data_IF_198808041044
#
_entry.id   IF_198808041044
#
_cell.length_a   1.000
_cell.length_b   1.000
_cell.length_c   1.000
_cell.angle_alpha   90.00
_cell.angle_beta   90.00
_cell.angle_gamma   90.00
#
_symmetry.space_group_name_H-M   'P 1'
#
loop_
_entity.id
_entity.type
_entity.pdbx_description
1 polymer ?
#
# COMPACT_ATOMS: atom_id res chain seq x y z
N UNK A 1 9.41 34.59 -44.96
CA UNK A 1 10.56 33.52 -43.93
C UNK A 1 9.68 33.44 -42.45
N UNK A 2 8.40 34.02 -41.95
CA UNK A 2 7.64 34.46 -40.59
C UNK A 2 7.67 32.76 -39.88
N UNK A 3 7.26 31.77 -40.36
CA UNK A 3 6.78 30.65 -39.81
C UNK A 3 7.98 29.43 -39.75
N UNK A 4 9.29 29.49 -40.47
CA UNK A 4 10.24 28.60 -39.75
C UNK A 4 11.11 29.02 -38.82
N UNK A 5 11.10 30.80 -37.95
CA UNK A 5 11.73 30.79 -37.19
C UNK A 5 10.68 30.58 -35.75
N UNK A 6 9.40 30.42 -35.74
CA UNK A 6 8.80 30.26 -34.59
C UNK A 6 8.45 29.04 -34.14
N UNK A 7 8.41 27.97 -35.38
CA UNK A 7 8.56 26.40 -35.14
C UNK A 7 10.51 26.17 -33.76
N UNK A 8 11.78 26.43 -34.15
CA UNK A 8 12.47 26.52 -33.83
C UNK A 8 12.43 26.93 -32.46
N UNK A 9 11.96 27.90 -31.94
CA UNK A 9 11.81 28.35 -30.33
C UNK A 9 10.99 26.95 -30.03
N UNK A 10 9.84 26.63 -30.29
CA UNK A 10 9.25 25.34 -29.76
C UNK A 10 9.66 24.33 -29.20
N UNK A 11 11.09 24.07 -30.06
CA UNK A 11 11.80 22.65 -30.14
C UNK A 11 12.51 23.28 -28.96
N UNK A 12 13.49 24.07 -29.10
CA UNK A 12 14.53 24.53 -27.84
C UNK A 12 14.17 24.61 -26.34
N UNK A 13 12.75 24.95 -26.73
CA UNK A 13 12.06 25.02 -25.25
C UNK A 13 11.83 23.32 -24.54
N UNK A 14 11.17 22.66 -25.30
CA UNK A 14 11.01 21.08 -24.93
C UNK A 14 12.27 20.47 -24.62
N UNK A 15 13.52 20.42 -25.73
CA UNK A 15 14.47 20.12 -25.37
C UNK A 15 15.27 20.77 -23.79
N UNK A 16 15.42 21.75 -23.40
CA UNK A 16 15.59 22.68 -22.33
C UNK A 16 14.77 21.99 -20.97
N UNK A 17 13.08 21.81 -21.07
CA UNK A 17 12.35 21.12 -19.61
C UNK A 17 12.76 19.95 -19.52
N UNK A 18 13.13 18.91 -20.55
CA UNK A 18 13.19 17.36 -20.65
C UNK A 18 15.30 17.85 -19.79
N UNK A 19 16.10 18.26 -19.90
CA UNK A 19 17.00 18.33 -19.34
C UNK A 19 17.16 18.61 -17.24
N UNK A 20 16.21 19.54 -17.30
CA UNK A 20 15.94 19.45 -15.68
C UNK A 20 15.04 18.26 -15.55
N UNK A 21 14.13 17.74 -16.16
CA UNK A 21 13.58 16.58 -15.92
C UNK A 21 14.13 15.89 -15.05
N UNK A 22 15.26 15.51 -16.50
CA UNK A 22 16.42 13.90 -15.77
C UNK A 22 17.13 14.27 -14.77
N UNK A 23 17.78 15.27 -14.58
CA UNK A 23 18.33 15.78 -13.53
C UNK A 23 17.63 15.42 -12.12
N UNK A 24 16.26 15.80 -12.13
CA UNK A 24 15.58 15.45 -11.18
C UNK A 24 14.71 14.32 -11.45
N UNK A 25 14.97 13.65 -11.87
CA UNK A 25 14.88 11.78 -11.88
C UNK A 25 16.15 11.20 -11.10
N UNK A 26 17.06 11.48 -11.60
CA UNK A 26 18.35 11.27 -10.97
C UNK A 26 18.80 11.59 -9.45
N UNK A 27 18.27 12.76 -8.81
CA UNK A 27 18.37 13.39 -7.36
C UNK A 27 17.17 12.85 -6.52
N UNK A 28 16.08 12.37 -7.76
CA UNK A 28 15.06 10.99 -7.17
C UNK A 28 14.86 10.21 -6.61
N UNK A 29 16.53 9.27 -7.45
CA UNK A 29 16.74 8.38 -7.51
C UNK A 29 17.71 7.96 -6.02
N UNK A 30 18.45 9.09 -5.95
CA UNK A 30 19.29 9.16 -4.41
C UNK A 30 18.75 10.02 -3.15
N UNK A 31 17.02 9.71 -3.32
CA UNK A 31 16.43 10.29 -2.31
C UNK A 31 16.83 12.00 -2.20
N UNK A 32 17.33 12.79 -2.56
CA UNK A 32 17.57 14.02 -2.97
C UNK A 32 16.21 14.97 -2.65
N UNK A 33 15.17 14.73 -2.06
CA UNK A 33 13.69 14.97 -2.86
C UNK A 33 13.47 16.27 -2.66
N UNK A 34 13.77 17.20 -2.11
CA UNK A 34 13.94 18.77 -2.22
C UNK A 34 14.83 19.37 -3.12
N UNK A 35 16.05 18.94 -3.56
CA UNK A 35 16.81 19.06 -5.18
C UNK A 35 15.62 19.13 -6.09
N UNK A 36 15.40 17.53 -6.03
CA UNK A 36 14.56 17.07 -7.05
C UNK A 36 13.47 17.59 -7.75
N UNK A 37 12.27 18.57 -6.51
CA UNK A 37 11.15 19.29 -6.19
C UNK A 37 11.66 20.64 -6.90
N UNK A 38 12.98 21.12 -6.62
CA UNK A 38 13.18 22.01 -7.34
C UNK A 38 14.11 21.83 -8.79
N UNK A 39 14.04 21.00 -9.21
CA UNK A 39 14.67 20.85 -10.76
C UNK A 39 13.15 20.66 -11.45
N UNK A 40 12.35 19.50 -10.88
CA UNK A 40 10.91 19.57 -11.62
C UNK A 40 10.16 20.70 -11.79
N UNK A 41 10.53 22.06 -10.43
CA UNK A 41 10.02 23.03 -10.78
C UNK A 41 10.20 24.23 -11.79
N UNK A 42 11.54 23.70 -12.01
CA UNK A 42 12.46 24.78 -13.06
C UNK A 42 11.79 23.63 -14.59
N UNK A 43 11.66 22.57 -14.73
CA UNK A 43 11.48 22.10 -15.76
C UNK A 43 9.72 22.79 -16.22
N UNK A 44 8.82 22.77 -14.77
CA UNK A 44 7.12 22.99 -15.01
C UNK A 44 7.75 24.64 -15.67
N UNK A 45 8.52 26.22 -15.00
CA UNK A 45 8.60 27.00 -15.59
C UNK A 45 9.22 26.88 -17.20
N UNK A 46 9.75 25.93 -17.74
CA UNK A 46 10.07 26.41 -19.12
C UNK A 46 9.14 25.73 -20.10
N UNK A 47 8.49 24.54 -19.83
CA UNK A 47 6.85 24.18 -19.92
C UNK A 47 5.59 23.44 -18.78
N UNK A 48 4.93 24.44 -18.61
CA UNK A 48 4.18 24.38 -17.38
C UNK A 48 3.11 23.24 -18.49
N UNK A 49 3.13 23.00 -19.42
CA UNK A 49 2.19 21.80 -20.27
C UNK A 49 2.84 20.26 -19.55
N UNK A 50 4.03 20.14 -18.99
CA UNK A 50 4.97 18.74 -18.80
C UNK A 50 3.92 18.03 -17.92
N UNK A 51 3.24 16.84 -18.38
CA UNK A 51 2.77 15.65 -17.65
C UNK A 51 3.50 15.22 -16.27
N UNK A 52 4.84 14.98 -17.28
CA UNK A 52 5.76 13.86 -16.48
C UNK A 52 6.44 14.79 -15.62
N UNK A 53 6.46 16.34 -16.10
CA UNK A 53 7.36 16.78 -14.99
C UNK A 53 6.03 17.63 -13.65
N UNK A 54 5.06 17.44 -13.71
CA UNK A 54 4.00 17.44 -12.66
C UNK A 54 3.80 15.89 -11.75
N UNK A 55 3.92 14.91 -12.38
CA UNK A 55 3.86 13.47 -12.08
C UNK A 55 4.86 13.47 -11.24
N UNK A 56 6.09 14.14 -11.65
CA UNK A 56 7.39 13.54 -10.90
C UNK A 56 7.56 14.98 -9.75
N UNK A 57 7.42 15.85 -10.22
CA UNK A 57 6.77 16.78 -8.38
C UNK A 57 6.11 16.24 -7.73
N UNK A 58 4.98 15.45 -8.14
CA UNK A 58 4.41 14.93 -6.62
C UNK A 58 4.94 13.85 -6.35
N UNK A 59 5.66 12.84 -7.01
CA UNK A 59 6.20 11.70 -5.87
C UNK A 59 7.44 12.50 -5.32
N UNK A 60 7.99 13.69 -5.85
CA UNK A 60 9.21 14.52 -4.72
C UNK A 60 8.43 15.26 -3.66
N UNK A 61 7.07 15.45 -4.00
CA UNK A 61 6.66 16.10 -2.62
C UNK A 61 5.82 15.01 -1.73
N UNK A 62 5.37 13.79 -1.86
CA UNK A 62 4.60 12.70 -1.58
C UNK A 62 6.11 11.91 -1.10
N UNK A 63 6.85 11.73 -0.84
CA UNK A 63 8.19 11.29 -0.25
C UNK A 63 8.62 11.85 0.70
N UNK A 64 8.60 13.50 0.51
CA UNK A 64 8.73 14.99 1.73
C UNK A 64 7.56 14.54 2.51
N UNK A 65 5.90 13.56 2.64
CA UNK A 65 5.32 13.74 3.11
C UNK A 65 3.78 15.17 2.81
N UNK A 66 4.17 15.43 1.85
CA UNK A 66 3.61 16.78 1.36
C UNK A 66 2.58 16.41 0.59
N UNK A 67 2.13 15.52 1.60
CA UNK A 67 0.70 14.51 0.61
C UNK A 67 -0.70 15.18 -0.24
N UNK A 68 -0.73 16.69 0.37
CA UNK A 68 -2.06 17.38 -0.01
C UNK A 68 -1.22 18.31 -1.48
N UNK A 69 -0.05 18.62 -1.59
CA UNK A 69 0.41 19.00 -2.25
C UNK A 69 0.90 18.04 -3.63
N UNK A 70 1.27 17.15 -2.74
CA UNK A 70 1.13 16.12 -4.03
C UNK A 70 0.11 15.24 -4.86
N UNK A 71 -0.84 15.71 -3.76
CA UNK A 71 -2.08 15.20 -4.50
C UNK A 71 -2.87 16.29 -5.91
N UNK A 72 -2.58 17.48 -5.52
CA UNK A 72 -2.31 18.77 -6.54
C UNK A 72 -1.70 18.19 -7.90
N UNK A 73 -0.56 18.15 -7.57
CA UNK A 73 0.51 18.16 -9.22
C UNK A 73 -0.35 16.43 -9.60
N UNK A 74 -0.35 14.84 -8.91
CA UNK A 74 -1.09 14.42 -9.58
C UNK A 74 -2.59 14.65 -9.94
N UNK A 75 -3.64 15.29 -9.83
CA UNK A 75 -4.43 15.69 -10.50
C UNK A 75 -4.33 16.58 -11.53
N UNK A 76 -3.34 17.75 -11.58
CA UNK A 76 -3.12 18.20 -12.66
C UNK A 76 -2.61 17.28 -14.08
N UNK A 77 -1.77 16.24 -13.45
CA UNK A 77 -1.36 15.14 -14.44
C UNK A 77 -2.38 14.32 -14.99
N UNK A 78 -3.35 14.02 -14.30
CA UNK A 78 -4.06 13.26 -14.71
C UNK A 78 -5.19 14.08 -15.79
N UNK A 79 -5.62 15.10 -15.21
CA UNK A 79 -5.76 15.85 -16.72
C UNK A 79 -5.59 16.43 -17.76
N UNK A 80 -4.25 16.40 -17.32
CA UNK A 80 -3.00 16.73 -19.01
C UNK A 80 -3.05 14.96 -19.22
N UNK A 81 -2.78 14.43 -18.68
CA UNK A 81 -2.22 13.09 -19.85
C UNK A 81 -3.17 12.83 -20.78
N UNK A 82 -2.38 12.32 -21.72
CA UNK A 82 -2.58 12.24 -23.23
C UNK A 82 -2.89 10.87 -23.62
N UNK A 83 -2.59 9.70 -22.36
CA UNK A 83 -3.28 8.24 -22.57
C UNK A 83 -4.29 7.80 -21.51
N UNK A 84 -4.45 6.46 -21.68
CA UNK A 84 -4.92 5.45 -20.44
C UNK A 84 -4.70 5.50 -19.23
N UNK A 85 -2.95 5.07 -19.00
CA UNK A 85 -2.45 4.15 -18.23
C UNK A 85 -1.80 5.57 -17.81
N UNK A 86 -0.99 6.89 -18.24
CA UNK A 86 -0.97 8.03 -17.32
C UNK A 86 -2.21 8.35 -16.37
N UNK A 87 -3.32 8.43 -16.79
CA UNK A 87 -4.69 8.52 -16.09
C UNK A 87 -4.61 7.46 -14.98
N UNK A 88 -4.36 6.24 -15.26
CA UNK A 88 -4.27 4.93 -14.42
C UNK A 88 -3.64 5.39 -12.87
N UNK A 89 -1.74 5.65 -13.56
CA UNK A 89 -1.17 5.73 -12.54
C UNK A 89 -1.34 7.18 -11.84
N UNK A 90 -1.75 8.14 -12.47
CA UNK A 90 -1.83 9.88 -11.59
C UNK A 90 -3.20 8.99 -10.11
N UNK A 91 -4.30 8.25 -10.56
CA UNK A 91 -5.04 8.26 -9.94
C UNK A 91 -4.76 7.06 -8.72
N UNK A 92 -4.18 6.15 -8.90
CA UNK A 92 -3.54 5.59 -8.20
C UNK A 92 -2.37 6.12 -6.97
N UNK A 93 -1.83 7.04 -7.50
CA UNK A 93 -0.99 8.17 -6.86
C UNK A 93 -2.04 9.16 -6.28
N UNK A 94 -2.79 9.22 -6.06
CA UNK A 94 -4.00 10.29 -5.50
C UNK A 94 -4.41 9.35 -4.71
N UNK A 95 -4.97 8.11 -5.01
CA UNK A 95 -5.40 7.14 -4.13
C UNK A 95 -3.84 6.70 -2.55
N UNK A 96 -2.99 6.72 -3.50
CA UNK A 96 -1.49 6.70 -2.01
C UNK A 96 -1.64 8.07 -1.12
N UNK A 97 -1.81 9.32 -1.88
CA UNK A 97 -1.66 10.21 -0.72
C UNK A 97 -2.90 10.87 0.06
N UNK A 98 -3.56 9.91 -0.24
CA UNK A 98 -5.69 9.45 0.34
C UNK A 98 -5.07 8.46 1.63
N UNK A 99 -4.34 7.38 0.85
CA UNK A 99 -4.21 6.40 2.23
C UNK A 99 -2.87 6.82 3.20
N UNK A 100 -2.14 7.55 2.88
CA UNK A 100 -1.42 8.36 3.74
C UNK A 100 -1.62 9.41 4.68
N UNK A 101 -2.64 10.16 4.41
CA UNK A 101 -3.74 11.15 5.21
C UNK A 101 -5.01 10.56 5.67
N UNK A 102 -5.04 8.96 6.00
CA UNK A 102 -5.95 8.25 6.45
C UNK A 102 -7.55 8.59 5.73
N UNK A 103 -7.52 9.00 5.28
CA UNK A 103 -9.15 9.30 4.08
C UNK A 103 -9.13 7.90 3.28
N UNK A 104 -9.66 7.44 3.88
CA UNK A 104 -9.99 5.46 3.39
C UNK A 104 -10.86 5.85 1.87
N UNK A 105 -11.93 6.80 2.21
CA UNK A 105 -13.45 6.81 1.43
C UNK A 105 -12.62 7.32 -0.28
N UNK A 106 -11.46 8.13 0.04
CA UNK A 106 -11.37 9.03 -1.13
C UNK A 106 -9.99 8.15 -1.50
N UNK A 107 -9.26 7.35 -0.74
CA UNK A 107 -8.40 6.81 -1.50
C UNK A 107 -8.85 5.23 -2.18
N UNK A 108 -10.43 5.18 -1.66
CA UNK A 108 -11.11 3.99 -2.32
C UNK A 108 -11.50 4.27 -3.41
N UNK A 109 -12.25 5.79 -3.28
CA UNK A 109 -12.73 6.35 -4.99
C UNK A 109 -11.32 6.25 -6.28
N UNK A 110 -10.58 6.88 -5.65
CA UNK A 110 -9.09 7.40 -6.63
C UNK A 110 -8.50 5.39 -6.73
N UNK A 111 -8.08 4.69 -5.62
CA UNK A 111 -7.95 3.34 -6.94
C UNK A 111 -9.23 2.73 -7.82
N UNK A 112 -10.08 3.01 -7.70
CA UNK A 112 -11.24 2.52 -8.14
C UNK A 112 -10.97 3.20 -9.68
N UNK A 113 -11.50 4.18 -9.58
CA UNK A 113 -10.61 5.20 -11.41
C UNK A 113 -9.29 4.84 -11.78
N UNK A 114 -8.44 4.36 -10.81
CA UNK A 114 -6.67 3.52 -11.65
C UNK A 114 -7.33 2.02 -11.73
N UNK A 115 -8.09 1.74 -11.20
CA UNK A 115 -8.52 0.45 -11.57
C UNK A 115 -9.42 0.11 -13.05
N UNK A 116 -10.57 0.73 -13.54
CA UNK A 116 -11.03 1.51 -14.32
C UNK A 116 -10.28 2.06 -15.59
N UNK A 117 -9.07 2.50 -15.42
CA UNK A 117 -8.56 3.15 -16.36
C UNK A 117 -6.78 1.57 -16.90
N UNK A 118 -7.02 1.10 -15.59
CA UNK A 118 -6.01 -0.24 -16.27
C UNK A 118 -5.90 -1.30 -14.77
N UNK A 119 -6.94 -2.06 -15.44
CA UNK A 119 -7.64 -3.16 -14.92
C UNK A 119 -7.13 -4.44 -14.16
N UNK A 120 -5.85 -4.19 -15.17
CA UNK A 120 -4.11 -4.91 -14.76
C UNK A 120 -3.68 -4.67 -13.59
N UNK A 121 -3.49 -3.91 -13.16
CA UNK A 121 -3.09 -3.13 -11.95
C UNK A 121 -3.43 -3.62 -10.36
N UNK A 122 -2.51 -4.66 -10.13
CA UNK A 122 -2.60 -5.57 -8.97
C UNK A 122 -2.26 -4.68 -7.82
N UNK A 123 -1.02 -3.66 -7.96
CA UNK A 123 -1.12 -2.78 -6.70
C UNK A 123 -2.22 -2.04 -6.39
N UNK A 124 -3.10 -1.54 -7.24
CA UNK A 124 -4.23 -0.90 -7.20
C UNK A 124 -5.05 -1.80 -6.71
N UNK A 125 -5.41 -2.95 -6.52
CA UNK A 125 -6.02 -3.97 -6.25
C UNK A 125 -5.75 -4.17 -4.54
N UNK A 126 -4.44 -4.38 -4.49
CA UNK A 126 -4.09 -4.74 -2.95
C UNK A 126 -4.54 -3.25 -2.44
N UNK A 127 -3.45 -2.33 -2.68
CA UNK A 127 -4.26 -0.94 -1.84
C UNK A 127 -5.70 -0.46 -1.76
N UNK A 128 -6.61 -0.85 -2.73
CA UNK A 128 -8.28 -0.78 -2.89
C UNK A 128 -8.55 -1.81 -1.60
N UNK A 129 -8.72 -2.71 -1.36
CA UNK A 129 -8.75 -3.60 -0.47
C UNK A 129 -8.11 -3.65 0.66
N UNK A 130 -6.65 -2.94 1.36
CA UNK A 130 -6.87 -2.32 2.27
C UNK A 130 -7.45 -0.99 2.81
N UNK A 131 -7.81 -0.29 1.75
CA UNK A 131 -8.08 1.01 1.88
C UNK A 131 -9.83 0.78 2.42
N UNK A 132 -10.67 -0.59 1.93
CA UNK A 132 -11.96 -0.71 2.52
C UNK A 132 -11.95 -1.40 4.08
N UNK A 133 -10.39 -2.44 4.00
CA UNK A 133 -10.51 -2.88 5.71
C UNK A 133 -10.02 -1.68 6.40
N UNK A 134 -9.70 -1.17 6.09
CA UNK A 134 -8.82 0.24 7.24
C UNK A 134 -10.62 1.09 7.39
N UNK A 135 -11.25 1.07 6.37
CA UNK A 135 -12.18 1.64 6.52
C UNK A 135 -13.38 1.02 7.46
N UNK A 136 -13.44 0.19 7.43
CA UNK A 136 -14.30 -1.02 7.77
C UNK A 136 -14.12 -0.88 9.23
N UNK A 137 -12.33 -0.51 9.70
CA UNK A 137 -12.16 -0.79 11.27
C UNK A 137 -12.50 0.34 11.74
N UNK A 138 -12.30 1.47 11.32
CA UNK A 138 -12.24 2.91 11.41
C UNK A 138 -13.71 3.02 11.98
N UNK A 139 -14.83 2.72 10.97
CA UNK A 139 -16.24 2.65 11.36
C UNK A 139 -16.63 2.07 12.72
N UNK A 140 -16.05 1.67 13.18
CA UNK A 140 -15.87 0.32 14.19
C UNK A 140 -16.17 -0.77 13.91
N UNK A 141 -15.33 -2.05 13.81
CA UNK A 141 -15.59 -3.53 14.03
C UNK A 141 -16.90 -3.53 15.12
N UNK A 142 -17.67 -3.06 15.52
CA UNK A 142 -18.75 -3.02 16.53
C UNK A 142 -20.72 -2.69 15.90
N UNK A 143 -20.43 -4.19 15.16
CA UNK A 143 -21.59 -4.96 15.37
C UNK A 143 -21.95 -5.42 15.96
N UNK A 144 -23.35 -5.39 16.94
CA UNK A 144 -23.70 -5.84 17.62
C UNK A 144 -22.89 -6.63 19.00
N UNK A 145 -22.48 -5.67 20.13
CA UNK A 145 -22.14 -5.71 21.30
C UNK A 145 -22.96 -4.80 22.76
N UNK A 146 -24.56 -5.10 22.32
CA UNK A 146 -25.28 -4.36 22.78
C UNK A 146 -25.92 -5.67 24.54
N UNK A 147 -26.14 -6.65 24.12
CA UNK A 147 -27.15 -7.78 24.40
C UNK A 147 -26.67 -8.56 24.77
N UNK A 148 -25.28 -8.73 25.73
CA UNK A 148 -24.79 -9.41 26.67
C UNK A 148 -23.93 -9.30 28.17
N UNK A 149 -24.88 -8.42 28.77
CA UNK A 149 -24.15 -7.97 30.00
C UNK A 149 -25.22 -9.08 31.19
N UNK A 150 -26.54 -9.62 30.71
CA UNK A 150 -27.26 -10.44 31.53
C UNK A 150 -27.09 -11.66 31.55
N UNK A 151 -25.28 -12.92 31.35
CA UNK A 151 -25.58 -14.22 32.35
C UNK A 151 -24.07 -14.27 32.00
N UNK A 152 -23.48 -13.97 33.79
CA UNK A 152 -22.25 -14.30 33.94
C UNK A 152 -22.30 -15.17 35.55
N UNK A 153 -23.03 -15.79 35.69
CA UNK A 153 -23.24 -16.77 37.07
C UNK A 153 -23.83 -18.39 36.86
N UNK A 154 -23.38 -19.02 37.34
CA UNK A 154 -23.05 -20.46 37.29
C UNK A 154 -22.85 -21.05 36.10
N UNK A 155 -21.97 -21.15 36.12
CA UNK A 155 -20.75 -22.70 36.44
C UNK A 155 -19.03 -22.37 36.87
N UNK A 156 -19.06 -22.16 38.43
CA UNK A 156 -17.66 -23.07 38.48
C UNK A 156 -18.60 -24.16 39.35
N UNK A 157 -18.33 -25.29 38.65
CA UNK A 157 -17.76 -26.97 39.56
C UNK A 157 -16.99 -27.78 38.88
N UNK A 158 -16.19 -28.16 39.04
CA UNK A 158 -15.72 -29.45 37.92
C UNK A 158 -14.39 -29.49 37.03
N UNK A 159 -12.84 -29.14 37.86
CA UNK A 159 -11.97 -29.76 37.00
C UNK A 159 -10.70 -29.32 38.24
N UNK A 160 -11.05 -29.67 39.49
CA UNK A 160 -10.15 -30.01 40.29
C UNK A 160 -9.72 -31.67 40.51
N UNK A 161 -8.55 -31.93 39.87
CA UNK A 161 -8.70 -33.55 39.54
C UNK A 161 -8.08 -33.55 38.55
N UNK A 162 -6.37 -34.24 38.30
CA UNK A 162 -5.39 -34.48 39.45
C UNK A 162 -3.86 -33.18 39.30
N UNK A 163 -3.37 -33.11 40.00
CA UNK A 163 -1.96 -32.59 39.96
C UNK A 163 -1.04 -33.12 41.15
N UNK A 164 -0.99 -34.52 41.42
CA UNK A 164 0.36 -34.93 42.17
C UNK A 164 0.48 -36.61 41.84
N UNK A 165 2.00 -36.38 40.13
CA UNK A 165 2.83 -37.03 40.97
C UNK A 165 4.27 -37.09 40.66
N UNK A 166 5.27 -37.12 41.31
CA UNK A 166 6.23 -36.33 41.03
C UNK A 166 7.78 -37.58 41.59
N UNK A 167 8.95 -37.34 40.86
CA UNK A 167 10.16 -37.84 40.75
C UNK A 167 10.35 -39.70 41.00
N UNK A 168 11.27 -39.84 39.73
CA UNK A 168 11.86 -41.26 39.67
C UNK A 168 11.82 -41.57 38.12
N UNK A 169 13.30 -41.91 37.49
CA UNK A 169 14.61 -41.74 37.59
C UNK A 169 15.06 -41.26 35.99
N UNK A 170 15.50 -40.59 35.89
CA UNK A 170 17.46 -39.78 36.07
C UNK A 170 18.49 -40.58 35.04
N UNK A 171 19.01 -40.01 34.49
CA UNK A 171 20.31 -40.18 33.35
C UNK A 171 19.94 -41.18 32.57
N UNK A 172 20.49 -40.80 31.34
CA UNK A 172 21.78 -39.76 31.02
C UNK A 172 21.39 -39.98 28.82
N UNK A 173 22.21 -38.86 28.33
CA UNK A 173 23.52 -38.61 28.82
C UNK A 173 23.54 -37.11 27.93
N UNK A 174 24.53 -35.73 28.18
CA UNK A 174 25.33 -34.58 27.66
C UNK A 174 26.67 -35.14 27.22
N UNK A 175 27.20 -35.00 25.89
CA UNK A 175 28.38 -34.55 26.05
C UNK A 175 28.65 -35.02 24.19
N UNK A 176 29.53 -34.27 23.66
CA UNK A 176 30.19 -33.11 23.52
C UNK A 176 30.76 -32.43 21.89
N UNK A 177 31.76 -31.14 22.47
CA UNK A 177 32.31 -30.93 21.22
C UNK A 177 32.09 -29.81 19.89
N UNK A 178 32.38 -28.84 19.88
CA UNK A 178 32.71 -28.22 18.61
C UNK A 178 34.03 -28.98 18.13
N UNK A 179 34.10 -28.26 16.40
CA UNK A 179 35.39 -27.42 16.29
C UNK A 179 35.43 -27.19 15.22
N UNK A 180 35.95 -25.97 14.42
CA UNK A 180 36.07 -25.18 13.73
C UNK A 180 36.57 -25.99 12.15
N UNK A 181 36.34 -25.08 10.91
CA UNK A 181 37.48 -24.35 10.62
C UNK A 181 36.70 -23.73 9.36
N UNK A 182 37.73 -22.42 9.02
CA UNK A 182 37.43 -21.51 7.51
C UNK A 182 37.91 -22.56 6.43
N UNK A 183 37.17 -21.82 5.33
CA UNK A 183 37.93 -21.43 4.06
C UNK A 183 37.13 -20.45 3.18
N UNK A 184 38.11 -19.98 2.49
CA UNK A 184 37.56 -18.13 1.35
C UNK A 184 37.64 -18.90 0.18
N UNK A 185 36.98 -18.77 -0.62
CA UNK A 185 37.41 -17.96 -1.98
C UNK A 185 36.84 -17.05 -2.57
N UNK A 186 37.26 -16.56 -3.27
CA UNK A 186 36.71 -15.14 -4.66
C UNK A 186 36.44 -15.69 -5.65
N UNK A 187 34.86 -15.41 -6.16
CA UNK A 187 35.17 -15.61 -7.86
C UNK A 187 33.83 -14.26 -8.30
N UNK A 188 34.22 -13.28 -8.11
CA UNK A 188 33.38 -11.96 -9.20
C UNK A 188 33.25 -12.49 -10.50
N UNK A 189 32.00 -12.38 -11.07
CA UNK A 189 31.79 -12.15 -12.60
C UNK A 189 30.99 -11.61 -12.91
N UNK A 190 30.77 -10.48 -13.67
CA UNK A 190 29.84 -9.34 -13.94
C UNK A 190 28.62 -9.99 -14.95
N UNK A 191 27.77 -9.36 -14.70
CA UNK A 191 26.77 -9.83 -15.83
C UNK A 191 25.85 -8.35 -15.74
N UNK A 192 26.09 -7.79 -16.98
CA UNK A 192 25.98 -6.50 -17.69
C UNK A 192 24.41 -5.53 -17.19
N UNK A 193 24.43 -4.28 -17.10
CA UNK A 193 23.61 -3.53 -16.96
C UNK A 193 22.76 -3.14 -18.48
N UNK A 194 21.56 -3.73 -18.82
CA UNK A 194 20.96 -3.06 -19.66
C UNK A 194 19.92 -2.31 -19.44
N UNK A 195 19.99 -1.18 -19.84
CA UNK A 195 19.53 0.41 -19.51
C UNK A 195 17.66 0.26 -19.27
N UNK A 196 17.55 -0.33 -18.23
CA UNK A 196 15.87 0.18 -17.70
C UNK A 196 16.22 1.74 -17.02
N UNK A 197 14.86 2.17 -18.02
CA UNK A 197 14.16 3.53 -17.65
C UNK A 197 13.58 3.40 -16.29
N UNK A 198 14.32 4.46 -15.23
CA UNK A 198 13.61 4.43 -13.52
C UNK A 198 12.47 4.16 -13.79
N UNK A 199 11.25 3.43 -13.47
CA UNK A 199 10.09 3.42 -13.60
C UNK A 199 10.00 3.98 -11.60
N UNK A 200 9.27 5.12 -11.45
CA UNK A 200 8.78 5.75 -9.95
C UNK A 200 8.77 4.71 -9.39
N UNK A 201 9.52 4.24 -8.36
CA UNK A 201 8.76 2.92 -7.61
C UNK A 201 7.25 3.70 -6.69
N UNK A 202 6.47 2.73 -6.70
CA UNK A 202 5.45 2.83 -5.83
C UNK A 202 5.22 2.73 -4.18
N UNK A 203 4.55 3.36 -3.65
CA UNK A 203 4.96 3.42 -2.54
C UNK A 203 4.64 1.82 -1.64
N UNK A 204 5.15 1.32 -1.07
CA UNK A 204 5.11 0.01 -1.12
C UNK A 204 4.73 -0.72 0.40
N UNK A 205 3.29 -0.88 0.49
CA UNK A 205 2.83 -1.80 0.91
C UNK A 205 2.74 -3.09 0.81
N UNK A 206 3.73 -3.74 1.80
CA UNK A 206 4.61 -5.66 0.97
C UNK A 206 3.06 -6.16 0.52
N UNK A 207 2.94 -6.76 -0.93
CA UNK A 207 1.85 -8.22 -1.07
C UNK A 207 1.38 -8.76 0.16
N UNK A 208 2.66 -9.58 0.74
CA UNK A 208 2.32 -10.51 1.95
C UNK A 208 1.69 -9.93 3.01
N UNK A 209 1.75 -8.53 3.27
CA UNK A 209 0.87 -7.94 4.65
C UNK A 209 -0.18 -7.51 3.93
N UNK A 210 -0.61 -6.80 2.90
CA UNK A 210 -1.93 -7.17 2.62
C UNK A 210 -2.69 -8.29 2.47
N UNK A 211 -1.85 -9.15 1.32
CA UNK A 211 -2.60 -10.29 1.68
C UNK A 211 -3.09 -11.23 3.13
N UNK A 212 -2.35 -10.64 4.22
CA UNK A 212 -2.49 -11.21 5.43
C UNK A 212 -3.53 -10.25 6.51
N UNK A 213 -3.55 -9.35 5.82
CA UNK A 213 -4.59 -8.62 6.29
C UNK A 213 -5.65 -8.99 5.89
N UNK A 214 -6.29 -8.87 5.16
CA UNK A 214 -7.76 -9.35 3.79
C UNK A 214 -8.00 -10.35 4.21
N UNK A 215 -6.56 -11.97 4.30
CA UNK A 215 -7.02 -13.14 5.19
C UNK A 215 -7.60 -12.82 6.45
N UNK A 216 -6.82 -11.87 7.48
CA UNK A 216 -7.69 -11.64 8.82
C UNK A 216 -8.94 -11.23 8.71
N UNK A 217 -9.32 -10.12 8.04
CA UNK A 217 -10.05 -9.57 8.09
C UNK A 217 -11.70 -10.55 7.30
N UNK A 218 -11.14 -11.01 6.40
CA UNK A 218 -11.91 -12.53 5.63
C UNK A 218 -12.60 -13.06 6.94
N UNK A 219 -11.56 -13.77 7.14
CA UNK A 219 -11.75 -14.74 8.66
C UNK A 219 -12.40 -14.21 9.83
N UNK A 220 -12.49 -12.93 10.42
CA UNK A 220 -13.27 -11.67 11.27
C UNK A 220 -14.84 -12.08 10.70
N UNK A 221 -14.33 -11.85 9.30
CA UNK A 221 -16.08 -11.48 8.64
C UNK A 221 -17.01 -13.11 8.39
N UNK A 222 -16.31 -14.28 7.99
CA UNK A 222 -16.98 -15.29 8.19
C UNK A 222 -17.64 -15.96 9.93
N UNK A 223 -16.66 -15.71 10.04
CA UNK A 223 -16.56 -16.00 11.93
C UNK A 223 -17.94 -14.78 12.45
N UNK A 224 -18.27 -13.50 11.90
CA UNK A 224 -19.36 -12.90 12.19
C UNK A 224 -20.66 -13.38 11.47
N UNK A 225 -20.66 -14.30 10.50
CA UNK A 225 -21.51 -14.14 9.39
C UNK A 225 -21.64 -15.75 10.20
N UNK A 226 -20.92 -16.73 10.41
CA UNK A 226 -21.54 -17.80 11.33
C UNK A 226 -21.70 -17.62 12.39
N UNK A 227 -21.41 -16.08 13.43
CA UNK A 227 -22.34 -16.30 14.47
C UNK A 227 -23.48 -15.24 14.19
N UNK A 228 -24.33 -14.47 13.36
CA UNK A 228 -25.29 -14.22 12.81
C UNK A 228 -26.65 -15.07 12.46
N UNK A 229 -25.64 -16.34 11.52
CA UNK A 229 -26.21 -17.77 11.04
C UNK A 229 -26.77 -18.66 12.15
N UNK A 230 -26.22 -18.68 13.11
CA UNK A 230 -26.20 -18.91 14.61
C UNK A 230 -27.54 -18.86 15.62
N UNK A 231 -27.36 -17.21 15.65
CA UNK A 231 -28.13 -16.31 15.93
C UNK A 231 -29.98 -16.39 15.25
N UNK A 232 -29.61 -16.34 14.25
CA UNK A 232 -30.91 -16.61 13.61
C UNK A 232 -31.70 -18.23 13.46
N UNK A 233 -30.56 -19.15 13.78
CA UNK A 233 -30.88 -20.56 13.82
C UNK A 233 -31.79 -20.82 14.57
N UNK A 234 -31.79 -19.79 16.05
CA UNK A 234 -32.51 -20.34 17.29
C UNK A 234 -34.01 -19.65 17.06
N UNK A 235 -34.98 -20.05 16.55
CA UNK A 235 -36.27 -20.11 16.96
C UNK A 235 -36.66 -21.31 17.78
N UNK A 236 -36.47 -20.61 19.00
CA UNK A 236 -37.55 -21.34 20.09
C UNK A 236 -38.73 -21.61 19.50
N UNK A 237 -39.16 -23.40 19.65
CA UNK A 237 -40.65 -23.12 19.65
C UNK A 237 -41.28 -22.76 20.95
N UNK A 238 -42.23 -22.06 20.81
CA UNK A 238 -42.59 -21.61 22.04
C UNK A 238 -44.11 -22.97 22.01
N UNK A 239 -43.66 -23.60 22.81
CA UNK A 239 -44.20 -24.73 23.07
C UNK A 239 -45.74 -24.12 23.91
N UNK A 240 -46.68 -24.20 23.72
CA UNK A 240 -48.25 -23.66 24.21
C UNK A 240 -49.01 -24.83 25.00
N UNK A 241 -48.57 -25.06 26.07
CA UNK A 241 -49.54 -25.98 27.19
C UNK A 241 -50.31 -24.70 27.11
N UNK A 242 -51.66 -24.74 26.92
CA UNK A 242 -52.56 -25.21 27.42
C UNK A 242 -53.96 -25.33 26.54
#
# INVERSE_FOLDING_TARGET
>A
MAGLLLCLCQHSFAQTGNKYIRKGNDLYKNKQYTDAEANYKKALEVNQQSVEGRYNLGNSLYEQKRYDDARSQYANSFKMAPNREGKADASYNIGNTFMEGKKWEESIKAYKEALKLNPSDEQARYNLAYAQAMLKKQNGGGGDNKDKKDNKDKNKDKKQQDQQNKDQQNKDQQKNKQDENKDKDDKNKNKDEQDQKPEPQPSKMNKQEAERLLQALGQEENKLQDKMKKAKGQVVPVDKDW
#
